data_IF_224667317989
#
_entry.id   IF_224667317989
#
_cell.length_a   1.000
_cell.length_b   1.000
_cell.length_c   1.000
_cell.angle_alpha   90.00
_cell.angle_beta   90.00
_cell.angle_gamma   90.00
#
_symmetry.space_group_name_H-M   'P 1'
#
loop_
_entity.id
_entity.type
_entity.pdbx_description
1 polymer ?
#
# COMPACT_ATOMS: atom_id res chain seq x y z
N UNK A 1 4.43 5.21 15.72
CA UNK A 1 4.72 6.46 15.24
C UNK A 1 3.45 7.76 15.07
N UNK A 2 3.37 9.02 15.18
CA UNK A 2 2.05 9.62 14.80
C UNK A 2 2.21 10.24 13.89
N UNK A 3 1.91 10.85 12.48
CA UNK A 3 1.98 11.67 11.44
C UNK A 3 3.72 11.21 10.73
N UNK A 4 3.84 12.22 9.74
CA UNK A 4 5.12 11.50 9.10
C UNK A 4 5.13 11.16 7.92
N UNK A 5 6.07 11.17 7.20
CA UNK A 5 6.43 10.34 6.02
C UNK A 5 7.06 9.32 5.69
N UNK A 6 6.20 8.42 5.38
CA UNK A 6 6.95 6.83 5.01
C UNK A 6 7.20 6.10 3.72
N UNK A 7 8.81 5.68 3.40
CA UNK A 7 8.74 6.08 1.73
C UNK A 7 9.22 4.21 1.84
N UNK A 8 9.27 3.86 0.87
CA UNK A 8 10.29 2.50 0.55
C UNK A 8 10.55 2.23 -0.94
N UNK A 9 11.74 2.12 -0.89
CA UNK A 9 12.03 1.38 -2.90
C UNK A 9 11.13 -0.36 -2.89
N UNK A 10 10.55 -0.61 -3.37
CA UNK A 10 10.37 -1.77 -3.67
C UNK A 10 10.10 -1.91 -5.51
N UNK A 11 10.17 -3.34 -5.17
CA UNK A 11 9.99 -4.06 -6.77
C UNK A 11 9.25 -4.87 -5.99
N UNK A 12 7.76 -4.96 -6.68
CA UNK A 12 6.95 -5.57 -6.44
C UNK A 12 6.89 -6.96 -6.99
N UNK A 13 5.89 -8.10 -7.00
CA UNK A 13 5.67 -9.42 -7.15
C UNK A 13 5.04 -9.36 -8.48
N UNK A 14 6.01 -10.25 -9.15
CA UNK A 14 5.72 -10.17 -10.65
C UNK A 14 4.24 -11.31 -11.30
N UNK A 15 3.88 -12.52 -10.43
CA UNK A 15 3.11 -13.40 -10.81
C UNK A 15 1.65 -12.92 -9.96
N UNK A 16 0.97 -13.33 -10.58
CA UNK A 16 -0.61 -13.10 -10.07
C UNK A 16 -0.93 -14.66 -8.90
N UNK A 17 -1.79 -14.15 -8.42
CA UNK A 17 -2.37 -15.57 -7.13
C UNK A 17 -1.55 -14.72 -5.79
N UNK A 18 -0.55 -13.82 -5.62
CA UNK A 18 -0.43 -12.73 -4.38
C UNK A 18 -0.18 -11.49 -4.34
N UNK A 19 -0.26 -11.00 -3.68
CA UNK A 19 -0.04 -9.56 -3.07
C UNK A 19 0.79 -9.25 -2.32
N UNK A 20 1.57 -8.65 -2.69
CA UNK A 20 2.69 -7.65 -2.03
C UNK A 20 2.34 -5.91 -1.95
N UNK A 21 2.58 -6.04 -0.26
CA UNK A 21 2.16 -4.40 -0.05
C UNK A 21 3.05 -4.07 1.07
N UNK A 22 3.13 -2.55 1.00
CA UNK A 22 3.58 -1.37 2.05
C UNK A 22 2.47 -1.05 2.85
N UNK A 23 2.08 -0.54 3.76
CA UNK A 23 1.29 -0.41 5.05
C UNK A 23 1.60 0.25 6.08
N UNK A 24 0.97 1.00 6.66
CA UNK A 24 0.85 1.98 7.76
C UNK A 24 -0.45 1.14 8.29
N UNK A 25 -0.43 0.74 9.57
CA UNK A 25 -1.51 0.60 10.53
C UNK A 25 -1.59 0.47 11.76
N UNK A 26 -3.05 0.78 12.46
CA UNK A 26 -2.65 0.69 14.12
C UNK A 26 -2.26 -0.49 14.47
N UNK A 27 -1.80 -0.27 15.80
CA UNK A 27 -1.12 -1.38 16.57
C UNK A 27 -2.04 -2.29 17.08
N UNK A 28 -3.24 -1.83 17.35
CA UNK A 28 -4.83 -2.51 17.84
C UNK A 28 -5.81 -2.69 17.36
N UNK A 29 -6.27 -3.16 16.48
CA UNK A 29 -7.69 -3.31 15.62
C UNK A 29 -8.65 -3.17 16.37
N UNK A 30 -8.48 -2.84 17.81
CA UNK A 30 -9.89 -2.70 18.67
C UNK A 30 -9.96 -1.58 19.27
N UNK A 31 -8.98 -0.70 19.24
CA UNK A 31 -8.94 0.63 19.96
C UNK A 31 -8.83 1.94 19.00
N UNK A 32 -7.75 1.94 18.25
CA UNK A 32 -8.17 2.52 16.99
C UNK A 32 -9.36 2.39 15.88
N UNK A 33 -10.09 3.11 15.16
CA UNK A 33 -10.81 2.77 13.86
C UNK A 33 -9.86 2.09 13.11
N UNK A 34 -9.69 0.85 11.86
CA UNK A 34 -9.08 0.25 11.50
C UNK A 34 -8.49 0.84 10.52
N UNK A 35 -7.60 1.27 10.45
CA UNK A 35 -6.95 2.13 9.18
C UNK A 35 -5.85 1.30 8.93
N UNK A 36 -5.95 1.66 7.53
CA UNK A 36 -4.76 0.76 6.61
C UNK A 36 -4.93 1.69 5.24
N UNK A 37 -3.23 2.60 5.29
CA UNK A 37 -3.46 3.29 4.57
C UNK A 37 -2.01 2.62 3.98
N UNK A 38 -1.71 1.95 2.60
CA UNK A 38 -1.19 1.00 1.67
C UNK A 38 -1.24 1.26 0.27
N UNK A 39 0.22 0.56 -0.55
CA UNK A 39 0.68 0.37 -1.38
C UNK A 39 0.37 -1.29 -1.72
N UNK A 40 -0.26 -1.51 -2.52
CA UNK A 40 -1.13 -2.72 -3.18
C UNK A 40 -0.46 -3.35 -4.10
N UNK A 41 0.28 -4.28 -4.83
CA UNK A 41 0.83 -5.02 -5.77
C UNK A 41 0.25 -6.33 -6.02
N UNK A 42 -0.94 -6.83 -7.06
CA UNK A 42 -1.37 -8.35 -7.27
C UNK A 42 -0.31 -8.94 -8.14
N UNK A 43 0.42 -8.78 -8.82
CA UNK A 43 1.48 -9.06 -9.60
C UNK A 43 0.81 -9.42 -11.20
N UNK A 44 0.00 -8.84 -11.23
CA UNK A 44 -0.43 -7.59 -12.73
C UNK A 44 -0.18 -6.00 -13.11
N UNK A 45 -0.49 -5.80 -13.65
CA UNK A 45 -0.83 -3.92 -13.69
C UNK A 45 -1.05 -3.23 -12.58
N UNK A 46 -1.91 -4.33 -11.55
CA UNK A 46 -2.36 -3.58 -10.32
C UNK A 46 -1.58 -3.19 -9.53
N UNK A 47 -1.47 -1.99 -9.13
CA UNK A 47 -0.75 -1.14 -7.95
C UNK A 47 -1.65 0.03 -7.69
N UNK A 48 -2.62 -0.06 -6.42
CA UNK A 48 -3.64 0.54 -5.65
C UNK A 48 -3.09 1.38 -4.50
N UNK A 49 -2.77 2.76 -4.43
CA UNK A 49 -2.79 2.92 -3.43
C UNK A 49 -4.73 3.19 -3.03
N UNK A 50 -4.71 2.71 -1.27
CA UNK A 50 -5.89 2.67 -0.92
C UNK A 50 -5.73 3.06 1.05
N UNK A 51 -7.03 3.48 1.39
CA UNK A 51 -7.53 3.41 2.99
C UNK A 51 -8.38 2.77 3.13
N UNK A 52 -8.02 2.22 4.23
CA UNK A 52 -9.52 1.70 5.26
C UNK A 52 -9.68 2.56 6.38
N UNK A 53 -10.99 2.57 6.46
CA UNK A 53 -11.30 3.32 8.23
C UNK A 53 -12.70 2.54 8.50
N UNK A 54 -12.90 3.08 9.58
CA UNK A 54 -13.83 2.82 10.45
C UNK A 54 -14.34 4.16 11.16
N UNK A 55 -15.50 4.29 11.36
CA UNK A 55 -16.04 5.24 12.04
C UNK A 55 -17.78 5.25 12.54
N UNK A 56 -18.46 5.69 12.88
CA UNK A 56 -19.10 5.27 13.66
C UNK A 56 -20.96 5.16 12.13
N UNK A 57 -20.55 5.09 11.57
CA UNK A 57 -21.34 5.20 9.69
C UNK A 57 -20.57 3.35 9.69
N UNK A 58 -19.72 2.95 9.69
CA UNK A 58 -19.14 2.16 9.67
C UNK A 58 -17.67 1.81 8.63
N UNK A 59 -17.52 1.17 7.81
CA UNK A 59 -15.94 0.74 7.47
C UNK A 59 -16.66 1.36 5.87
N UNK A 60 -15.46 2.43 5.82
CA UNK A 60 -14.98 2.67 4.62
C UNK A 60 -13.60 2.28 3.92
N UNK A 61 -13.89 2.04 2.86
CA UNK A 61 -12.71 1.91 1.74
C UNK A 61 -12.60 2.94 0.56
N UNK A 62 -11.49 3.71 1.11
CA UNK A 62 -10.93 4.47 -0.29
C UNK A 62 -10.08 4.38 -0.87
N UNK A 63 -10.00 3.97 -2.58
CA UNK A 63 -9.20 3.14 -3.35
C UNK A 63 -9.18 4.40 -4.51
N UNK A 64 -7.74 4.36 -4.90
CA UNK A 64 -7.48 4.98 -6.18
C UNK A 64 -8.08 4.17 -7.20
N UNK A 65 -8.55 4.41 -8.56
CA UNK A 65 -9.16 3.44 -9.53
C UNK A 65 -8.39 3.63 -10.47
N UNK A 66 -6.89 3.93 -10.87
CA UNK A 66 -5.89 4.46 -11.53
C UNK A 66 -5.20 2.78 -11.77
N UNK A 67 -5.03 2.45 -12.92
CA UNK A 67 -3.86 1.38 -13.42
C UNK A 67 -2.41 1.36 -12.84
N UNK A 68 -1.62 0.47 -12.96
CA UNK A 68 -0.07 0.64 -12.32
C UNK A 68 0.63 0.90 -13.56
N UNK A 69 0.09 0.69 -14.54
CA UNK A 69 0.60 1.16 -15.76
C UNK A 69 0.37 2.47 -15.74
N UNK A 70 -0.78 3.27 -15.55
CA UNK A 70 -0.59 4.52 -15.62
C UNK A 70 0.08 5.31 -14.51
N UNK A 71 -0.03 4.85 -13.48
CA UNK A 71 0.56 4.99 -12.27
C UNK A 71 2.17 5.39 -12.75
N UNK A 72 2.91 4.70 -12.97
CA UNK A 72 3.73 4.21 -13.56
C UNK A 72 4.53 4.11 -15.05
N UNK A 73 3.38 5.17 -15.16
CA UNK A 73 3.92 5.50 -16.95
C UNK A 73 4.28 4.47 -17.93
N UNK A 74 3.55 3.52 -17.85
CA UNK A 74 4.09 2.64 -18.63
C UNK A 74 4.43 1.30 -18.15
N UNK A 75 5.19 1.60 -16.86
CA UNK A 75 6.12 0.55 -16.40
C UNK A 75 5.44 -0.62 -15.36
N UNK A 76 6.10 -1.53 -15.37
CA UNK A 76 5.44 -2.18 -14.27
C UNK A 76 6.18 -2.67 -13.36
N UNK A 77 5.07 -2.50 -11.93
CA UNK A 77 5.96 -2.71 -10.54
C UNK A 77 7.17 -3.58 -10.39
N UNK A 78 6.77 -4.84 -10.66
CA UNK A 78 7.63 -5.91 -10.94
C UNK A 78 8.85 -5.86 -11.75
N UNK A 79 9.09 -4.59 -12.46
CA UNK A 79 10.35 -4.83 -13.55
C UNK A 79 11.40 -4.44 -13.01
N UNK A 80 11.17 -3.25 -12.18
CA UNK A 80 12.10 -2.13 -11.66
C UNK A 80 12.01 -1.79 -9.91
N UNK A 81 12.94 -1.78 -9.20
CA UNK A 81 12.64 -0.74 -8.38
C UNK A 81 11.63 0.60 -8.37
N UNK A 82 10.70 1.05 -7.74
CA UNK A 82 10.12 2.44 -7.60
C UNK A 82 9.92 2.56 -5.92
N UNK A 83 10.13 4.24 -6.13
CA UNK A 83 9.84 4.21 -5.13
C UNK A 83 8.59 4.57 -4.72
N UNK A 84 7.98 4.34 -3.42
CA UNK A 84 6.58 4.29 -3.12
C UNK A 84 6.19 4.95 -1.57
N UNK A 85 6.02 5.76 -1.36
CA UNK A 85 5.29 6.76 -0.35
C UNK A 85 4.43 7.13 0.19
N UNK A 86 3.84 7.17 1.53
CA UNK A 86 2.56 7.98 2.34
C UNK A 86 2.93 8.98 3.10
N UNK A 87 2.39 9.97 3.14
CA UNK A 87 2.71 11.08 3.70
C UNK A 87 0.90 11.09 4.62
N UNK A 88 1.54 10.89 6.09
CA UNK A 88 0.10 10.47 7.23
C UNK A 88 0.20 12.52 7.94
N UNK A 89 -0.89 12.94 7.86
CA UNK A 89 -1.24 14.22 8.55
C UNK A 89 -2.59 13.82 9.03
N UNK A 90 -2.45 14.97 10.27
CA UNK A 90 -3.51 15.13 10.87
C UNK A 90 -4.91 15.49 9.97
N UNK A 91 -4.49 15.51 8.67
CA UNK A 91 -5.97 15.94 7.71
C UNK A 91 -6.17 14.94 6.97
N UNK A 92 -5.28 13.70 6.64
CA UNK A 92 -5.40 12.34 6.44
C UNK A 92 -4.19 11.90 5.79
N UNK A 93 -4.08 10.80 4.46
CA UNK A 93 -3.14 10.45 3.93
C UNK A 93 -2.86 10.91 2.28
N UNK A 94 -1.69 11.22 2.21
CA UNK A 94 -1.51 11.10 0.16
C UNK A 94 -0.31 10.24 0.23
N UNK A 95 -0.47 9.46 -1.31
CA UNK A 95 0.45 8.68 -2.12
C UNK A 95 1.59 9.36 -2.94
N UNK A 96 2.54 8.19 -2.84
CA UNK A 96 3.73 9.49 -3.68
C UNK A 96 4.02 7.81 -4.70
N UNK A 97 4.04 8.05 -5.82
CA UNK A 97 4.96 6.91 -6.80
C UNK A 97 6.39 7.59 -7.15
N UNK A 98 7.35 7.47 -7.56
CA UNK A 98 9.03 8.08 -7.22
C UNK A 98 8.72 9.67 -7.48
N UNK A 99 8.36 10.19 -6.15
CA UNK A 99 8.02 11.19 -5.71
C UNK A 99 7.29 12.36 -6.17
N UNK A 100 6.51 11.71 -6.95
CA UNK A 100 4.83 12.14 -7.76
C UNK A 100 3.80 12.18 -6.49
N UNK A 101 2.76 12.94 -6.77
CA UNK A 101 1.69 12.42 -5.69
C UNK A 101 0.91 12.03 -6.91
N UNK A 102 0.22 11.01 -6.46
CA UNK A 102 -0.79 9.81 -7.08
C UNK A 102 -2.06 10.21 -6.48
N UNK A 103 -2.18 9.87 -5.34
CA UNK A 103 -3.69 9.79 -4.54
C UNK A 103 -3.66 10.86 -3.10
N UNK A 104 -4.65 11.09 -2.75
CA UNK A 104 -5.02 12.02 -1.93
C UNK A 104 -6.15 11.46 -1.31
N UNK A 105 -6.88 11.47 -0.17
CA UNK A 105 -7.45 11.22 0.37
C UNK A 105 -7.55 11.93 2.10
N UNK A 106 -8.55 13.24 2.44
CA UNK A 106 -8.63 14.40 3.16
C UNK A 106 -9.74 13.69 3.93
N UNK A 107 -9.65 13.78 5.31
CA UNK A 107 -10.74 14.27 6.25
C UNK A 107 -10.74 12.65 7.44
N UNK A 108 -9.23 11.91 7.23
CA UNK A 108 -9.21 10.92 8.24
C UNK A 108 -8.49 11.65 9.05
N UNK A 109 -8.45 12.04 10.02
CA UNK A 109 -7.98 12.20 11.46
C UNK A 109 -7.44 11.35 12.67
N UNK A 110 -6.38 10.96 12.14
CA UNK A 110 -6.00 9.86 13.39
C UNK A 110 -4.40 10.50 14.18
N UNK A 111 -4.98 10.91 15.70
CA UNK A 111 -4.12 10.55 16.47
C UNK A 111 -3.56 9.51 17.44
N UNK A 112 -3.26 8.17 17.08
CA UNK A 112 -3.18 6.79 17.44
C UNK A 112 -1.86 6.81 16.56
N UNK A 113 -1.02 5.89 17.43
CA UNK A 113 0.43 5.45 16.44
C UNK A 113 0.23 4.23 15.62
N UNK A 114 0.73 4.49 14.53
CA UNK A 114 0.86 3.61 13.40
C UNK A 114 2.26 2.47 13.39
N UNK A 115 1.99 1.63 12.61
CA UNK A 115 3.17 0.88 12.40
C UNK A 115 3.33 0.38 10.88
N UNK A 116 4.60 0.58 10.36
CA UNK A 116 4.59 0.71 9.08
C UNK A 116 5.33 -0.98 8.88
N UNK A 117 4.51 -1.61 8.20
CA UNK A 117 4.32 -3.13 7.56
C UNK A 117 4.56 -3.39 6.30
N UNK A 118 5.19 -4.48 6.05
CA UNK A 118 5.20 -4.89 4.27
C UNK A 118 4.71 -6.05 4.64
N UNK A 119 3.85 -6.94 3.53
CA UNK A 119 4.12 -7.98 3.79
C UNK A 119 3.60 -8.67 2.14
N UNK A 120 3.61 -10.21 2.08
CA UNK A 120 3.73 -10.71 0.88
C UNK A 120 2.56 -11.88 1.59
N UNK A 121 1.75 -12.19 0.80
CA UNK A 121 0.25 -13.41 1.11
C UNK A 121 -0.22 -13.81 0.00
N UNK A 122 -0.83 -14.79 0.02
CA UNK A 122 -1.72 -14.88 -1.02
C UNK A 122 -3.39 -15.30 -0.49
N UNK A 123 -4.14 -14.47 -0.77
CA UNK A 123 -5.29 -13.75 -0.60
C UNK A 123 -6.61 -15.25 -1.03
N UNK A 124 -7.79 -15.56 -0.55
CA UNK A 124 -8.94 -15.93 -0.96
C UNK A 124 -8.87 -15.68 -2.30
N UNK A 125 -9.35 -14.80 -2.29
CA UNK A 125 -9.72 -13.84 -3.49
C UNK A 125 -8.78 -14.30 -4.79
N UNK A 126 -7.29 -14.18 -4.96
CA UNK A 126 -6.48 -14.49 -5.80
C UNK A 126 -6.33 -15.88 -5.68
N UNK A 127 -5.74 -16.61 -4.69
CA UNK A 127 -5.46 -17.95 -4.85
C UNK A 127 -6.17 -18.83 -6.23
N UNK A 128 -7.11 -18.44 -6.58
CA UNK A 128 -7.59 -19.18 -8.47
C UNK A 128 -7.43 -18.65 -8.97
N UNK A 129 -5.76 -17.22 -8.71
CA UNK A 129 -4.90 -17.08 -9.94
C UNK A 129 -3.45 -17.67 -9.74
N UNK A 130 -3.04 -18.42 -8.51
CA UNK A 130 -1.79 -18.83 -8.74
C UNK A 130 -1.49 -19.78 -9.29
N UNK A 131 -0.59 -19.54 -9.82
CA UNK A 131 0.77 -20.78 -11.01
C UNK A 131 1.33 -21.18 -10.18
N UNK A 132 1.05 -22.35 -9.54
CA UNK A 132 2.52 -23.18 -8.97
C UNK A 132 3.69 -22.82 -9.11
N UNK A 133 4.08 -23.18 -10.86
CA UNK A 133 5.33 -23.37 -11.98
C UNK A 133 6.06 -21.77 -11.69
N UNK A 134 5.48 -20.87 -11.50
CA UNK A 134 5.57 -19.40 -11.42
C UNK A 134 6.48 -19.20 -10.32
N UNK A 135 6.25 -19.73 -8.67
CA UNK A 135 6.80 -20.00 -7.82
C UNK A 135 8.16 -20.44 -7.62
N UNK A 136 9.23 -19.48 -6.86
CA UNK A 136 8.93 -18.78 -6.14
C UNK A 136 8.65 -17.60 -6.69
N UNK A 137 7.61 -16.39 -5.88
CA UNK A 137 7.63 -15.09 -6.26
C UNK A 137 7.96 -14.11 -4.98
N UNK A 138 8.20 -13.23 -5.47
CA UNK A 138 8.91 -11.68 -4.56
C UNK A 138 8.78 -10.34 -4.45
N UNK A 139 8.41 -10.06 -3.45
CA UNK A 139 8.60 -8.41 -3.04
C UNK A 139 10.21 -7.84 -3.05
N UNK A 140 10.76 -7.52 -3.17
CA UNK A 140 12.11 -6.84 -2.64
C UNK A 140 12.30 -5.22 -2.51
N UNK A 141 12.66 -5.21 -1.30
CA UNK A 141 12.65 -4.02 -0.64
C UNK A 141 14.76 -3.30 -0.26
N UNK A 142 14.88 -2.62 -1.32
CA UNK A 142 16.02 -2.18 -1.01
C UNK A 142 16.48 -1.07 0.09
N UNK A 143 15.59 -0.04 0.73
CA UNK A 143 15.74 0.67 1.82
C UNK A 143 14.08 0.81 2.10
N UNK A 144 14.07 1.66 3.47
CA UNK A 144 12.89 2.16 4.24
C UNK A 144 13.58 3.69 4.66
N UNK A 145 12.53 4.52 4.59
CA UNK A 145 13.36 5.70 5.21
C UNK A 145 12.06 6.35 5.76
N UNK A 146 11.89 6.79 7.58
CA UNK A 146 10.63 7.30 7.67
C UNK A 146 11.41 8.82 8.19
N UNK A 147 10.33 9.94 8.10
CA UNK A 147 10.49 11.01 8.47
C UNK A 147 8.86 11.18 9.55
N UNK A 148 9.38 12.35 10.24
CA UNK A 148 8.18 12.97 11.33
C UNK A 148 8.23 14.28 11.02
#
# INVERSE_FOLDING_TARGET
QVNGYFEASIRMNANPGHTGNMSIRGKDDKVVPYIIALWEGTGEDYLAPWARYLDDKGQHDLRSTESGKKILKGGEPSKKFNTYGILWTEKGFTWFVNGKQIHKVDRIAIAAPMTLQFTHRIGEWERPKLVLKNLPDDIDIDWVKVWK
#
